data_IF_759760635540
#
_entry.id   IF_759760635540
#
_cell.length_a   1.000
_cell.length_b   1.000
_cell.length_c   1.000
_cell.angle_alpha   90.00
_cell.angle_beta   90.00
_cell.angle_gamma   90.00
#
_symmetry.space_group_name_H-M   'P 1'
#
loop_
_entity.id
_entity.type
_entity.pdbx_description
1 polymer ?
#
# COMPACT_ATOMS: atom_id res chain seq x y z
N UNK A 1 -14.92 25.57 11.87
CA UNK A 1 -16.16 24.96 11.19
C UNK A 1 -15.97 25.15 10.03
N UNK A 2 -15.89 23.68 8.82
CA UNK A 2 -15.97 23.43 7.69
C UNK A 2 -17.30 23.83 7.19
N UNK A 3 -17.79 24.23 6.40
CA UNK A 3 -19.17 24.41 5.82
C UNK A 3 -19.40 23.14 5.03
N UNK A 4 -20.48 22.45 4.61
CA UNK A 4 -20.82 21.60 3.79
C UNK A 4 -21.25 22.22 2.41
N UNK A 5 -21.43 23.43 2.33
CA UNK A 5 -21.15 23.99 1.15
C UNK A 5 -20.07 23.84 0.19
N UNK A 6 -18.75 24.37 1.33
CA UNK A 6 -17.60 24.28 0.55
C UNK A 6 -17.15 23.53 -0.18
N UNK A 7 -17.18 21.95 -0.06
CA UNK A 7 -16.94 20.59 -0.55
C UNK A 7 -16.96 20.80 -1.68
N UNK A 8 -15.72 20.58 -2.36
CA UNK A 8 -15.84 20.10 -3.97
C UNK A 8 -16.60 19.11 -4.45
N UNK A 9 -17.90 18.78 -5.30
CA UNK A 9 -17.94 18.42 -5.85
C UNK A 9 -17.51 17.53 -6.48
N UNK A 10 -17.06 16.62 -6.03
CA UNK A 10 -16.13 15.12 -6.67
C UNK A 10 -16.59 14.48 -7.68
N UNK A 11 -18.14 14.00 -7.27
CA UNK A 11 -18.65 13.64 -8.42
C UNK A 11 -18.75 14.10 -9.89
N UNK A 12 -17.65 13.28 -10.58
CA UNK A 12 -17.97 13.27 -12.28
C UNK A 12 -19.30 12.84 -13.09
N UNK A 13 -19.52 13.52 -14.43
CA UNK A 13 -21.33 13.30 -14.87
C UNK A 13 -20.56 12.13 -15.70
N UNK A 14 -21.46 10.92 -15.41
CA UNK A 14 -21.44 9.73 -15.78
C UNK A 14 -21.37 10.36 -17.51
N UNK A 15 -20.88 9.79 -18.58
CA UNK A 15 -20.79 9.95 -19.65
C UNK A 15 -21.74 8.98 -20.31
N UNK A 16 -22.40 9.40 -20.86
CA UNK A 16 -23.34 8.43 -21.63
C UNK A 16 -23.10 8.66 -23.29
N UNK A 17 -22.77 6.96 -23.94
CA UNK A 17 -22.42 7.06 -24.87
C UNK A 17 -23.31 6.60 -25.92
N UNK A 18 -22.82 6.97 -27.64
CA UNK A 18 -24.18 6.80 -28.41
C UNK A 18 -25.45 7.59 -28.25
N UNK A 19 -25.08 9.20 -27.95
CA UNK A 19 -26.12 10.16 -27.89
C UNK A 19 -25.88 11.38 -28.51
N UNK A 20 -25.25 11.01 -29.99
CA UNK A 20 -25.29 12.18 -30.84
C UNK A 20 -23.99 12.76 -30.84
N UNK A 21 -23.33 13.28 -32.24
CA UNK A 21 -21.92 13.67 -32.22
C UNK A 21 -21.52 14.68 -31.29
N UNK A 22 -22.50 15.74 -30.96
CA UNK A 22 -22.19 16.86 -30.22
C UNK A 22 -21.85 16.41 -28.69
N UNK A 23 -22.24 15.37 -28.41
CA UNK A 23 -21.64 14.66 -27.02
C UNK A 23 -19.73 13.95 -26.95
N UNK A 24 -19.32 14.24 -28.38
CA UNK A 24 -18.30 13.83 -28.76
C UNK A 24 -17.98 12.02 -28.08
N UNK A 25 -18.61 11.47 -28.53
CA UNK A 25 -19.02 10.26 -27.96
C UNK A 25 -20.30 8.78 -28.69
N UNK A 26 -20.94 9.98 -29.62
CA UNK A 26 -21.63 9.50 -30.64
C UNK A 26 -21.56 8.19 -31.48
N UNK A 27 -22.16 8.02 -31.99
CA UNK A 27 -22.07 6.85 -33.78
C UNK A 27 -21.48 5.76 -32.93
N UNK A 28 -20.52 5.66 -32.95
CA UNK A 28 -19.52 4.48 -32.69
C UNK A 28 -19.37 4.13 -31.42
N UNK A 29 -19.82 5.20 -30.33
CA UNK A 29 -19.81 5.21 -29.28
C UNK A 29 -17.64 4.93 -28.81
N UNK A 30 -16.92 5.54 -29.03
CA UNK A 30 -15.57 5.26 -28.86
C UNK A 30 -14.71 4.10 -29.37
N UNK A 31 -15.82 2.58 -29.48
CA UNK A 31 -14.79 1.44 -30.44
C UNK A 31 -14.41 1.59 -31.35
N UNK A 32 -14.44 2.37 -32.27
CA UNK A 32 -14.03 2.53 -33.97
C UNK A 32 -15.23 1.73 -34.77
N UNK A 33 -13.97 1.45 -36.07
CA UNK A 33 -15.89 1.20 -36.75
C UNK A 33 -16.26 -0.29 -37.14
N UNK A 34 -14.73 -1.00 -37.50
CA UNK A 34 -15.02 -2.49 -37.45
C UNK A 34 -14.30 -3.54 -36.77
N UNK A 35 -13.98 -4.83 -36.37
CA UNK A 35 -13.02 -5.47 -35.89
C UNK A 35 -13.70 -5.95 -34.33
N UNK A 36 -13.16 -6.95 -34.13
CA UNK A 36 -13.45 -7.92 -33.04
C UNK A 36 -13.22 -6.89 -31.68
N UNK A 37 -12.43 -5.61 -31.43
CA UNK A 37 -12.43 -4.45 -30.49
C UNK A 37 -14.08 -3.75 -30.30
N UNK A 38 -14.60 -4.01 -31.59
CA UNK A 38 -15.97 -3.40 -31.34
C UNK A 38 -17.23 -3.58 -31.13
N UNK A 39 -17.27 -5.10 -30.83
CA UNK A 39 -18.17 -5.99 -30.57
C UNK A 39 -18.47 -6.28 -29.20
N UNK A 40 -19.13 -6.62 -28.69
CA UNK A 40 -20.00 -7.08 -27.33
C UNK A 40 -19.22 -8.43 -27.25
N UNK A 41 -18.73 -8.96 -26.01
CA UNK A 41 -18.58 -9.83 -25.50
C UNK A 41 -17.10 -11.04 -25.63
N UNK A 42 -16.59 -10.15 -26.87
CA UNK A 42 -15.24 -10.92 -27.52
C UNK A 42 -13.92 -10.24 -26.39
N UNK A 43 -13.12 -10.78 -25.70
CA UNK A 43 -11.80 -10.09 -24.82
C UNK A 43 -10.36 -10.83 -25.69
N UNK A 44 -10.20 -10.17 -26.15
CA UNK A 44 -8.63 -9.67 -26.93
C UNK A 44 -7.95 -10.48 -25.44
N UNK A 45 -7.29 -11.41 -25.51
CA UNK A 45 -6.52 -12.03 -24.59
C UNK A 45 -4.45 -12.20 -25.59
N UNK A 46 -3.77 -11.36 -25.58
CA UNK A 46 -2.54 -11.84 -26.05
C UNK A 46 -3.05 -12.91 -27.28
N UNK A 47 -3.38 -12.73 -27.61
CA UNK A 47 -3.33 -13.65 -29.22
C UNK A 47 -2.65 -13.01 -30.54
N UNK A 48 -1.73 -13.41 -31.03
CA UNK A 48 -0.83 -13.30 -31.87
C UNK A 48 -1.00 -13.76 -32.98
N UNK A 49 -2.49 -13.73 -33.62
CA UNK A 49 -2.67 -14.39 -34.80
C UNK A 49 -2.23 -15.72 -35.24
N UNK A 50 -2.03 -16.64 -34.04
CA UNK A 50 -1.91 -17.96 -34.43
C UNK A 50 -0.56 -18.45 -33.80
N UNK A 51 0.48 -17.03 -33.85
CA UNK A 51 2.28 -17.26 -33.21
C UNK A 51 2.23 -17.73 -31.98
N UNK A 52 2.57 -18.30 -30.92
CA UNK A 52 2.73 -18.42 -29.76
C UNK A 52 2.89 -17.55 -28.67
N UNK A 53 1.87 -16.68 -27.98
CA UNK A 53 2.00 -15.63 -27.14
C UNK A 53 3.36 -15.77 -26.38
N UNK A 54 3.74 -14.73 -26.28
CA UNK A 54 5.11 -14.27 -25.57
C UNK A 54 5.59 -14.59 -24.28
N UNK A 55 4.01 -14.79 -23.46
CA UNK A 55 4.13 -15.48 -22.11
C UNK A 55 4.14 -16.87 -21.94
N UNK A 56 4.08 -17.76 -23.26
CA UNK A 56 4.79 -19.15 -23.44
C UNK A 56 5.69 -19.32 -23.78
N UNK A 57 6.53 -18.16 -24.55
CA UNK A 57 7.73 -18.48 -24.96
C UNK A 57 8.88 -17.73 -24.24
N UNK A 58 8.85 -17.45 -23.14
CA UNK A 58 9.44 -17.26 -21.74
C UNK A 58 9.44 -18.09 -21.00
N UNK A 59 10.86 -18.35 -20.45
CA UNK A 59 10.68 -19.44 -19.32
C UNK A 59 10.42 -19.40 -18.27
N UNK A 60 9.86 -20.74 -17.38
CA UNK A 60 9.16 -20.11 -16.40
C UNK A 60 10.14 -19.87 -15.28
N UNK A 61 10.42 -19.08 -14.40
CA UNK A 61 10.71 -18.90 -13.43
C UNK A 61 10.33 -18.73 -11.97
N UNK A 62 11.44 -18.94 -10.57
CA UNK A 62 10.62 -18.86 -9.88
C UNK A 62 10.00 -19.81 -9.00
N UNK A 63 9.72 -20.30 -7.91
CA UNK A 63 8.51 -20.54 -7.00
C UNK A 63 8.22 -19.66 -6.45
N UNK A 64 6.88 -19.98 -5.54
CA UNK A 64 6.31 -19.37 -4.83
C UNK A 64 6.21 -20.01 -2.97
N UNK A 65 6.99 -19.70 -2.13
CA UNK A 65 7.18 -19.76 -1.14
C UNK A 65 6.26 -20.15 0.03
N UNK A 66 6.13 -21.70 0.64
CA UNK A 66 4.93 -22.00 1.09
C UNK A 66 4.45 -21.11 2.05
N UNK A 67 5.77 -20.54 2.87
CA UNK A 67 5.53 -20.24 4.60
C UNK A 67 6.06 -18.82 3.94
N UNK A 68 5.50 -17.63 3.61
CA UNK A 68 5.67 -16.29 3.84
C UNK A 68 5.55 -15.86 5.14
N UNK A 69 6.11 -15.35 5.77
CA UNK A 69 5.84 -14.52 7.17
C UNK A 69 5.64 -13.25 6.88
N UNK A 70 4.30 -12.84 6.95
CA UNK A 70 3.83 -11.02 6.51
C UNK A 70 4.72 -10.66 7.49
N UNK A 71 6.15 -9.49 7.23
CA UNK A 71 6.81 -8.55 7.99
C UNK A 71 6.18 -7.21 7.68
N UNK A 72 5.53 -6.23 8.95
CA UNK A 72 5.53 -5.21 8.31
C UNK A 72 6.46 -4.48 8.73
N UNK A 73 7.15 -3.23 8.11
CA UNK A 73 7.88 -2.40 8.05
C UNK A 73 7.16 -0.93 8.28
N UNK A 74 8.29 -0.25 9.28
CA UNK A 74 7.61 0.80 10.07
C UNK A 74 8.68 2.20 9.78
N UNK A 75 8.86 3.10 9.33
CA UNK A 75 9.88 3.85 9.74
C UNK A 75 9.87 4.88 11.13
N UNK A 76 11.21 5.54 11.91
CA UNK A 76 10.76 6.51 12.58
C UNK A 76 10.02 7.56 12.38
N UNK A 77 10.16 8.19 10.96
CA UNK A 77 9.53 9.48 11.09
C UNK A 77 7.92 9.23 10.95
N UNK A 78 7.43 7.94 10.87
CA UNK A 78 5.90 7.64 10.21
C UNK A 78 5.65 7.85 11.72
N UNK A 79 6.18 6.26 13.06
CA UNK A 79 5.85 6.37 14.16
C UNK A 79 6.05 8.10 14.87
N UNK A 80 7.10 8.94 14.94
CA UNK A 80 6.83 10.18 14.82
C UNK A 80 5.69 10.63 14.65
N UNK A 81 4.73 10.56 13.43
CA UNK A 81 3.64 11.53 12.90
C UNK A 81 2.43 10.64 14.02
N UNK A 82 2.66 9.46 14.16
CA UNK A 82 1.72 8.40 14.53
C UNK A 82 1.09 9.28 16.20
N UNK A 83 2.74 9.48 16.67
CA UNK A 83 2.34 10.25 17.87
C UNK A 83 1.63 11.45 18.28
N UNK A 84 2.73 12.43 17.31
CA UNK A 84 2.18 13.87 16.95
C UNK A 84 0.21 13.56 16.82
N UNK A 85 -0.44 12.82 16.07
CA UNK A 85 -1.41 12.96 15.51
C UNK A 85 -2.21 12.19 16.34
N UNK A 86 -1.50 11.81 18.08
CA UNK A 86 -2.00 11.37 18.90
C UNK A 86 -3.22 9.93 18.82
N UNK A 87 -2.75 9.22 17.86
CA UNK A 87 -3.16 7.95 17.47
C UNK A 87 -2.03 6.46 18.58
N UNK A 88 -0.77 6.90 18.61
CA UNK A 88 -0.23 6.58 20.10
C UNK A 88 0.05 6.75 21.04
N UNK A 89 0.64 6.75 22.35
CA UNK A 89 0.28 7.92 23.38
C UNK A 89 2.06 7.20 23.25
N UNK A 90 2.84 8.20 23.64
CA UNK A 90 4.58 7.86 23.66
C UNK A 90 4.31 7.44 25.11
N UNK A 91 3.88 6.70 26.38
CA UNK A 91 3.97 6.40 27.44
C UNK A 91 3.68 4.81 27.07
N UNK A 92 3.15 4.36 26.24
CA UNK A 92 2.69 2.68 25.91
C UNK A 92 3.77 2.20 25.12
N UNK A 93 4.06 1.12 25.52
CA UNK A 93 4.82 0.50 24.84
C UNK A 93 4.31 -0.27 23.40
N UNK A 94 5.36 0.17 22.42
CA UNK A 94 4.98 0.09 21.15
C UNK A 94 5.24 -1.40 20.44
N UNK A 95 3.82 -2.24 20.84
CA UNK A 95 4.00 -3.65 19.96
C UNK A 95 2.93 -3.75 19.06
N UNK A 96 3.80 -5.06 18.33
CA UNK A 96 2.88 -5.16 17.18
C UNK A 96 1.04 -5.62 17.46
N UNK A 97 1.05 -5.75 18.80
CA UNK A 97 -0.89 -5.59 19.07
C UNK A 97 -1.02 -4.15 19.49
N UNK A 98 -0.66 -3.27 19.75
CA UNK A 98 -0.63 -2.06 20.07
C UNK A 98 -1.44 -1.08 18.55
N UNK A 99 -0.23 -1.57 17.55
CA UNK A 99 -0.14 -1.35 16.36
C UNK A 99 -1.25 -1.81 14.95
N UNK A 100 -1.92 -3.12 15.87
CA UNK A 100 -2.93 -3.60 14.99
C UNK A 100 -4.00 -2.56 15.62
N UNK A 101 -3.97 -2.96 16.96
CA UNK A 101 -5.42 -2.20 17.42
C UNK A 101 -5.41 -0.20 16.90
N UNK A 102 -4.90 -0.25 16.87
CA UNK A 102 -4.49 1.33 16.14
C UNK A 102 -4.91 1.25 14.60
N UNK A 103 -5.63 0.20 14.13
CA UNK A 103 -5.31 0.05 12.14
C UNK A 103 -3.72 0.16 11.88
N UNK A 104 -2.70 0.52 11.97
CA UNK A 104 -2.15 1.14 11.67
C UNK A 104 -1.24 -0.34 10.44
N UNK A 105 -1.23 -1.75 11.19
CA UNK A 105 -0.77 -2.50 10.79
C UNK A 105 -1.82 -3.76 10.45
N UNK A 106 -2.03 -4.23 9.80
CA UNK A 106 -2.90 -5.19 9.35
C UNK A 106 -2.70 -6.70 10.40
N UNK A 107 -3.87 -6.83 10.48
CA UNK A 107 -4.20 -8.34 11.70
C UNK A 107 -3.64 -9.11 10.95
N UNK A 108 -3.11 -9.19 9.41
CA UNK A 108 -2.52 -10.88 8.97
C UNK A 108 -0.98 -10.61 9.41
N UNK A 109 -0.03 -9.64 9.68
CA UNK A 109 0.96 -9.38 10.10
C UNK A 109 1.68 -10.18 11.13
N UNK A 110 2.27 -10.62 11.36
CA UNK A 110 3.00 -11.66 11.80
C UNK A 110 4.47 -11.28 12.75
N UNK A 111 5.35 -10.64 12.13
CA UNK A 111 6.07 -9.92 12.49
C UNK A 111 6.77 -7.98 12.44
N UNK A 112 7.56 -7.36 12.96
CA UNK A 112 7.36 -6.19 12.87
C UNK A 112 8.61 -5.95 12.90
N UNK A 113 9.01 -5.02 11.80
CA UNK A 113 9.94 -4.28 11.36
C UNK A 113 10.21 -2.60 11.49
N UNK A 114 11.57 -2.30 12.35
CA UNK A 114 11.73 -0.71 12.15
C UNK A 114 12.97 -0.23 11.64
N UNK A 115 12.67 0.99 10.62
CA UNK A 115 13.70 1.62 10.28
C UNK A 115 13.84 3.01 10.17
N UNK A 116 15.33 3.42 9.97
CA UNK A 116 15.69 4.32 10.50
C UNK A 116 15.24 6.43 9.56
N UNK A 117 14.63 5.60 8.64
CA UNK A 117 14.03 7.04 8.02
C UNK A 117 13.22 7.47 8.61
N UNK A 118 13.98 9.18 8.83
CA UNK A 118 13.12 10.01 9.34
C UNK A 118 13.67 10.37 10.60
N UNK A 119 13.00 11.36 11.53
CA UNK A 119 13.38 12.07 12.34
C UNK A 119 12.53 11.26 13.64
N UNK A 120 12.78 10.84 14.95
CA UNK A 120 11.96 10.96 15.96
C UNK A 120 12.57 11.92 17.03
N UNK A 121 11.27 12.15 17.59
CA UNK A 121 12.02 13.35 18.23
C UNK A 121 11.39 13.04 19.96
N UNK A 122 10.17 12.16 20.00
CA UNK A 122 9.86 11.61 21.38
C UNK A 122 10.12 10.21 22.49
N UNK A 123 10.51 10.42 23.18
CA UNK A 123 11.17 9.47 24.09
C UNK A 123 10.20 8.04 24.01
N UNK A 124 10.20 6.76 23.44
CA UNK A 124 9.56 5.83 23.13
C UNK A 124 10.33 4.22 23.50
N UNK A 125 9.64 3.29 24.01
CA UNK A 125 9.52 2.33 23.86
C UNK A 125 8.96 1.43 23.24
N UNK A 126 9.94 0.39 22.47
CA UNK A 126 9.55 -0.03 21.44
C UNK A 126 9.96 -1.84 21.32
N UNK A 127 9.34 -2.88 21.38
CA UNK A 127 9.19 -4.15 21.49
C UNK A 127 9.14 -4.58 19.66
N UNK A 128 9.90 -4.68 19.24
CA UNK A 128 9.84 -5.27 17.92
C UNK A 128 10.64 -6.65 17.51
N UNK A 129 10.28 -7.16 16.10
CA UNK A 129 10.58 -8.52 15.86
C UNK A 129 12.48 -8.08 15.40
N UNK A 130 12.50 -7.09 14.28
CA UNK A 130 13.57 -6.46 13.75
C UNK A 130 13.59 -5.56 14.02
N UNK A 131 15.30 -4.74 13.74
CA UNK A 131 15.62 -3.14 13.89
C UNK A 131 16.57 -3.03 12.92
N UNK A 132 16.37 -1.98 12.28
CA UNK A 132 18.02 -1.52 11.86
C UNK A 132 19.07 -1.14 12.44
N UNK A 133 20.84 -0.77 12.79
CA UNK A 133 21.31 -0.37 13.32
C UNK A 133 21.58 1.28 13.93
N UNK A 134 21.39 1.73 12.55
CA UNK A 134 21.07 2.79 12.67
C UNK A 134 19.34 3.16 13.15
N UNK A 135 18.14 2.35 13.34
CA UNK A 135 17.32 2.97 13.89
C UNK A 135 17.47 2.76 15.30
N UNK A 136 18.06 1.63 16.17
CA UNK A 136 18.17 1.80 17.16
C UNK A 136 19.63 2.75 18.03
N UNK A 137 20.45 3.34 17.32
CA UNK A 137 21.09 4.72 17.48
C UNK A 137 20.32 5.83 17.46
N UNK A 138 19.59 5.79 16.80
CA UNK A 138 18.54 7.03 16.50
C UNK A 138 17.53 7.25 17.97
N UNK A 139 17.14 5.97 18.21
CA UNK A 139 15.98 5.80 19.52
C UNK A 139 17.18 6.21 20.90
N UNK A 140 17.62 5.11 20.95
CA UNK A 140 18.78 5.43 22.17
C UNK A 140 19.38 6.93 22.39
N UNK A 141 19.70 7.38 20.89
CA UNK A 141 19.67 8.96 21.24
C UNK A 141 18.72 9.69 22.01
N UNK A 142 17.44 9.49 21.80
CA UNK A 142 16.48 10.40 21.96
C UNK A 142 16.10 10.14 23.36
N UNK A 143 16.68 8.67 24.20
CA UNK A 143 16.73 8.28 25.25
C UNK A 143 15.46 7.35 25.45
N UNK A 144 15.04 6.69 24.14
CA UNK A 144 13.90 5.54 24.42
C UNK A 144 14.56 4.26 24.66
N UNK A 145 13.82 3.28 24.76
CA UNK A 145 14.29 1.64 24.53
C UNK A 145 13.93 0.66 23.18
N UNK A 146 14.47 0.27 22.99
CA UNK A 146 14.07 -1.07 21.61
C UNK A 146 14.73 -2.44 22.17
N UNK A 147 13.14 -3.34 22.31
CA UNK A 147 13.70 -4.56 22.48
C UNK A 147 13.33 -5.49 21.78
N UNK A 148 14.65 -5.95 21.04
CA UNK A 148 14.04 -7.33 19.92
C UNK A 148 13.91 -8.76 20.33
N UNK A 149 13.21 -9.21 19.87
CA UNK A 149 12.30 -10.30 20.25
C UNK A 149 12.98 -11.83 19.77
N UNK A 150 13.47 -11.44 18.23
CA UNK A 150 14.54 -12.44 17.58
C UNK A 150 15.67 -12.14 17.18
N UNK A 151 16.31 -11.93 18.55
CA UNK A 151 17.91 -12.39 17.90
C UNK A 151 18.05 -13.64 17.41
N UNK A 152 18.08 -13.36 16.15
CA UNK A 152 18.80 -15.07 15.70
C UNK A 152 20.24 -15.12 15.75
N UNK A 153 20.50 -16.20 16.81
CA UNK A 153 21.77 -16.49 16.72
C UNK A 153 23.06 -16.82 15.79
#
# INVERSE_FOLDING_TARGET
MTSLNTLNNIKTKKIRVGRGIGSGRGKTSGRGVKGQKSRSGVAIKSFEGGQMPLYRRLPKRGFNPIKKSIISVINLGYLQKLIDTSKISSSQKINIETLKKSKIVRNSTRKFKILSTGEIKSKVDIEADYSSKSAIEKIEKVGGKITIKNQSK
#
